data_IF_734599403677
#
_entry.id   IF_734599403677
#
_cell.length_a   1.000
_cell.length_b   1.000
_cell.length_c   1.000
_cell.angle_alpha   90.00
_cell.angle_beta   90.00
_cell.angle_gamma   90.00
#
_symmetry.space_group_name_H-M   'P 1'
#
loop_
_entity.id
_entity.type
_entity.pdbx_description
1 polymer ?
#
# COMPACT_ATOMS: atom_id res chain seq x y z
N UNK A 1 29.54 -17.77 4.27
CA UNK A 1 28.38 -17.00 3.66
C UNK A 1 27.22 -18.18 3.66
N UNK A 2 26.90 -17.96 5.17
CA UNK A 2 25.75 -18.99 5.13
C UNK A 2 24.43 -18.57 6.23
N UNK A 3 24.48 -17.26 6.04
CA UNK A 3 22.97 -16.78 6.67
C UNK A 3 21.81 -16.21 5.72
N UNK A 4 22.38 -15.81 4.73
CA UNK A 4 21.04 -15.34 3.53
C UNK A 4 20.23 -16.34 2.93
N UNK A 5 20.34 -17.84 3.02
CA UNK A 5 19.62 -18.69 2.34
C UNK A 5 18.87 -18.93 3.64
N UNK A 6 19.36 -19.16 4.96
CA UNK A 6 18.14 -19.65 5.55
C UNK A 6 17.22 -18.34 5.87
N UNK A 7 17.57 -17.09 5.84
CA UNK A 7 16.60 -16.02 6.12
C UNK A 7 15.67 -15.92 4.64
N UNK A 8 16.33 -16.36 3.29
CA UNK A 8 15.59 -16.30 2.38
C UNK A 8 14.46 -17.69 2.17
N UNK A 9 14.58 -18.43 3.07
CA UNK A 9 13.67 -19.43 3.17
C UNK A 9 12.38 -19.48 4.46
N UNK A 10 12.88 -18.76 5.30
CA UNK A 10 12.19 -18.33 6.25
C UNK A 10 10.71 -17.61 5.37
N UNK A 11 11.27 -16.55 4.57
CA UNK A 11 10.44 -15.38 3.80
C UNK A 11 9.21 -15.79 3.08
N UNK A 12 9.86 -17.47 2.49
CA UNK A 12 8.95 -18.22 1.72
C UNK A 12 7.70 -19.12 2.33
N UNK A 13 8.15 -19.35 3.88
CA UNK A 13 6.75 -19.47 4.45
C UNK A 13 5.43 -19.17 4.38
N UNK A 14 4.61 -19.70 4.78
CA UNK A 14 2.79 -19.01 4.94
C UNK A 14 2.86 -17.69 5.85
N UNK A 15 3.22 -18.06 7.47
CA UNK A 15 3.38 -17.28 8.33
C UNK A 15 4.96 -16.11 7.82
N UNK A 16 5.83 -16.01 7.08
CA UNK A 16 6.75 -15.34 6.90
C UNK A 16 6.48 -14.13 6.07
N UNK A 17 5.54 -14.88 4.45
CA UNK A 17 4.81 -14.24 3.79
C UNK A 17 3.52 -13.49 4.12
N UNK A 18 3.03 -13.29 4.99
CA UNK A 18 1.82 -13.28 5.83
C UNK A 18 2.90 -11.78 6.40
N UNK A 19 3.68 -11.96 7.54
CA UNK A 19 4.66 -10.69 8.02
C UNK A 19 4.71 -9.89 7.60
N UNK A 20 5.52 -10.34 6.23
CA UNK A 20 6.77 -9.59 5.60
C UNK A 20 5.69 -8.21 4.64
N UNK A 21 4.39 -9.35 4.08
CA UNK A 21 3.02 -8.45 3.32
C UNK A 21 2.84 -7.17 4.32
N UNK A 22 2.54 -7.45 5.48
CA UNK A 22 2.34 -6.44 6.43
C UNK A 22 2.90 -5.73 6.42
N UNK A 23 4.05 -5.99 6.99
CA UNK A 23 5.68 -5.34 7.51
C UNK A 23 5.51 -4.40 6.09
N UNK A 24 5.70 -4.47 5.15
CA UNK A 24 5.61 -3.51 4.01
C UNK A 24 4.08 -2.87 3.68
N UNK A 25 3.00 -3.26 3.64
CA UNK A 25 2.24 -2.47 4.00
C UNK A 25 1.49 -1.28 5.00
N UNK A 26 2.03 -1.82 6.24
CA UNK A 26 2.53 -1.16 7.67
C UNK A 26 3.43 0.17 7.21
N UNK A 27 4.52 -0.54 6.35
CA UNK A 27 5.61 0.86 5.69
C UNK A 27 4.97 1.94 5.13
N UNK A 28 3.80 1.42 4.43
CA UNK A 28 3.12 1.97 2.92
C UNK A 28 2.76 3.05 3.63
N UNK A 29 1.75 2.88 5.21
CA UNK A 29 0.87 3.30 5.78
C UNK A 29 1.46 4.46 6.75
N UNK A 30 2.15 3.92 7.80
CA UNK A 30 2.93 4.38 8.96
C UNK A 30 4.18 5.53 7.84
N UNK A 31 4.50 4.85 6.96
CA UNK A 31 5.67 6.42 6.48
C UNK A 31 5.19 7.96 6.09
N UNK A 32 4.75 7.57 5.07
CA UNK A 32 4.09 8.73 4.59
C UNK A 32 3.61 9.75 6.15
N UNK A 33 2.87 9.31 6.73
CA UNK A 33 2.00 9.87 7.72
C UNK A 33 2.76 9.95 8.65
N UNK A 34 3.60 9.18 9.21
CA UNK A 34 5.55 9.75 10.41
C UNK A 34 5.86 10.76 9.71
N UNK A 35 6.49 11.11 8.06
CA UNK A 35 7.19 11.91 7.65
C UNK A 35 6.92 13.06 6.51
N UNK A 36 5.37 12.86 7.00
CA UNK A 36 4.82 13.56 6.30
C UNK A 36 5.78 15.17 5.27
N UNK A 37 6.14 15.79 7.03
CA UNK A 37 6.88 17.42 7.07
C UNK A 37 8.26 17.31 5.81
N UNK A 38 8.62 15.90 6.09
CA UNK A 38 10.21 15.72 5.41
C UNK A 38 9.93 14.91 3.97
N UNK A 39 8.97 14.93 3.50
CA UNK A 39 8.56 14.15 2.35
C UNK A 39 9.21 14.67 0.97
N UNK A 40 8.83 16.03 1.03
CA UNK A 40 8.92 17.46 0.05
C UNK A 40 10.50 16.76 -0.80
N UNK A 41 11.63 16.52 -0.53
CA UNK A 41 12.29 16.05 -1.47
C UNK A 41 12.17 14.67 -2.20
N UNK A 42 11.71 13.75 -1.63
CA UNK A 42 11.22 12.59 -1.81
C UNK A 42 10.07 12.57 -3.00
N UNK A 43 8.87 13.36 -2.75
CA UNK A 43 7.86 13.73 -3.41
C UNK A 43 8.31 14.62 -5.13
N UNK A 44 9.70 15.22 -5.12
CA UNK A 44 9.98 15.90 -6.00
C UNK A 44 11.31 15.09 -6.79
N UNK A 45 11.41 13.69 -6.20
CA UNK A 45 12.35 13.20 -6.82
C UNK A 45 12.03 11.79 -7.19
N UNK A 46 10.23 11.73 -6.55
CA UNK A 46 9.34 10.69 -7.10
C UNK A 46 9.08 10.32 -8.70
N UNK A 47 8.60 10.96 -8.76
CA UNK A 47 8.70 11.13 -10.69
C UNK A 47 9.96 10.66 -11.39
N UNK A 48 10.95 11.04 -11.13
CA UNK A 48 11.94 10.25 -11.99
C UNK A 48 12.60 8.21 -11.59
N UNK A 49 12.16 8.71 -9.92
CA UNK A 49 12.49 7.51 -9.16
C UNK A 49 11.12 6.78 -10.17
N UNK A 50 10.26 6.91 -10.34
CA UNK A 50 8.87 6.13 -10.83
C UNK A 50 9.34 5.51 -12.39
N UNK A 51 9.15 6.57 -12.99
CA UNK A 51 9.89 6.62 -14.54
C UNK A 51 11.18 5.66 -14.88
N UNK A 52 11.95 5.97 -14.34
CA UNK A 52 13.40 5.24 -14.20
C UNK A 52 12.88 3.75 -13.63
N UNK A 53 12.38 3.50 -12.68
CA UNK A 53 12.28 2.27 -11.92
C UNK A 53 11.34 1.06 -13.16
N UNK A 54 10.59 2.36 -13.17
CA UNK A 54 9.31 1.72 -14.06
C UNK A 54 10.37 1.13 -15.60
N UNK A 55 11.47 1.72 -15.77
CA UNK A 55 12.25 1.07 -17.42
C UNK A 55 12.68 0.57 -16.77
N UNK A 56 13.23 0.01 -15.82
CA UNK A 56 14.03 -0.84 -15.59
C UNK A 56 13.92 -2.11 -14.80
N UNK A 57 12.32 -1.95 -14.76
CA UNK A 57 11.40 -3.09 -14.33
C UNK A 57 10.79 -3.58 -15.65
N UNK A 58 10.84 -2.43 -16.70
CA UNK A 58 10.83 -3.18 -17.86
C UNK A 58 11.75 -3.58 -18.79
N UNK A 59 12.97 -3.65 -18.60
CA UNK A 59 14.40 -3.35 -19.27
C UNK A 59 15.06 -4.71 -18.78
N UNK A 60 14.62 -4.62 -17.53
CA UNK A 60 15.74 -5.56 -16.80
C UNK A 60 17.07 -4.98 -15.82
N UNK A 61 17.52 -5.57 -14.71
CA UNK A 61 18.72 -5.02 -14.30
C UNK A 61 19.78 -5.70 -14.35
N UNK A 62 21.19 -5.20 -14.49
CA UNK A 62 22.23 -5.69 -14.29
C UNK A 62 22.48 -6.75 -13.21
N UNK A 63 22.36 -8.03 -13.67
CA UNK A 63 22.28 -9.31 -12.75
C UNK A 63 22.67 -8.93 -11.12
N UNK A 64 22.30 -8.53 -10.68
CA UNK A 64 22.31 -8.59 -9.17
C UNK A 64 21.21 -8.40 -8.30
N UNK A 65 20.24 -7.76 -8.47
CA UNK A 65 19.24 -7.39 -7.87
C UNK A 65 18.01 -7.77 -8.16
N UNK A 66 17.01 -8.77 -7.43
CA UNK A 66 15.76 -9.36 -8.16
C UNK A 66 14.53 -7.96 -8.73
N UNK A 67 14.34 -8.33 -9.93
CA UNK A 67 13.05 -7.63 -10.41
C UNK A 67 12.22 -7.28 -9.80
N UNK A 68 11.31 -8.43 -8.95
CA UNK A 68 10.30 -7.99 -8.25
C UNK A 68 10.47 -6.97 -6.86
N UNK A 69 11.80 -6.92 -6.58
CA UNK A 69 12.53 -5.91 -5.40
C UNK A 69 12.30 -4.57 -5.79
N UNK A 70 12.97 -4.19 -7.28
CA UNK A 70 12.90 -2.87 -7.74
C UNK A 70 11.70 -2.48 -7.76
N UNK A 71 10.56 -3.10 -8.69
CA UNK A 71 8.99 -3.25 -8.59
C UNK A 71 8.28 -2.69 -7.22
N UNK A 72 8.65 -3.37 -6.57
CA UNK A 72 8.16 -2.99 -4.78
C UNK A 72 8.70 -1.62 -4.31
N UNK A 73 9.92 -1.39 -4.54
CA UNK A 73 10.61 -0.15 -4.06
C UNK A 73 9.61 0.65 -5.19
N UNK A 74 9.67 0.86 -6.19
CA UNK A 74 8.77 1.79 -7.13
C UNK A 74 7.65 1.68 -6.52
N UNK A 75 6.54 0.93 -6.39
CA UNK A 75 5.35 0.31 -5.67
C UNK A 75 5.17 1.24 -4.28
N UNK A 76 6.72 1.42 -3.30
CA UNK A 76 6.67 2.25 -2.37
C UNK A 76 7.19 3.79 -2.68
N UNK A 77 7.50 4.07 -3.63
CA UNK A 77 7.64 5.85 -3.77
C UNK A 77 6.20 6.22 -4.46
N UNK A 78 5.48 5.51 -5.26
CA UNK A 78 4.08 5.42 -5.87
C UNK A 78 2.90 6.07 -4.47
N UNK A 79 2.90 4.63 -3.59
CA UNK A 79 2.25 4.34 -2.46
C UNK A 79 2.75 6.15 -1.77
N UNK A 80 3.76 6.75 -1.48
CA UNK A 80 4.45 7.71 -0.70
C UNK A 80 4.07 9.11 -1.06
N UNK A 81 4.52 8.90 -2.73
CA UNK A 81 4.06 10.02 -3.34
C UNK A 81 2.25 10.38 -3.72
N UNK A 82 1.31 9.51 -3.54
CA UNK A 82 0.31 9.56 -3.70
C UNK A 82 -0.63 9.94 -2.62
N UNK A 83 0.11 8.90 -1.21
CA UNK A 83 -0.72 9.13 -0.34
C UNK A 83 -0.52 10.46 0.29
N UNK A 84 0.68 11.17 0.41
CA UNK A 84 1.37 12.28 0.44
C UNK A 84 0.18 13.66 -0.80
N UNK A 85 0.50 13.57 -1.38
CA UNK A 85 -0.20 14.36 -2.62
C UNK A 85 -1.88 14.78 -1.85
N UNK A 86 -2.59 13.14 -2.58
CA UNK A 86 -3.80 13.46 -2.33
C UNK A 86 -4.71 14.00 -0.62
N UNK A 87 -3.90 13.04 0.43
CA UNK A 87 -4.02 13.58 2.03
C UNK A 87 -3.38 15.36 2.19
N UNK A 88 -2.43 16.10 1.11
CA UNK A 88 -1.99 17.47 1.38
C UNK A 88 -3.13 18.35 0.72
N UNK A 89 -3.72 17.99 -0.35
CA UNK A 89 -4.44 18.85 -1.34
C UNK A 89 -5.96 18.52 -1.35
N UNK A 90 -6.31 17.62 -1.11
CA UNK A 90 -7.51 17.04 -0.95
C UNK A 90 -7.90 17.87 0.80
N UNK A 91 -9.41 18.48 0.93
CA UNK A 91 -9.40 19.07 2.26
C UNK A 91 -10.19 17.48 2.86
N UNK A 92 -9.44 17.66 4.40
CA UNK A 92 -10.19 15.70 4.94
C UNK A 92 -11.17 15.10 4.71
N UNK A 93 -12.71 16.69 4.69
CA UNK A 93 -13.84 16.19 4.56
C UNK A 93 -14.23 15.68 3.30
N UNK A 94 -13.24 16.38 2.42
CA UNK A 94 -13.57 16.02 0.42
C UNK A 94 -12.58 14.42 0.53
N UNK A 95 -11.78 14.27 1.14
CA UNK A 95 -11.30 13.04 1.57
C UNK A 95 -12.18 12.12 2.05
N UNK A 96 -12.45 12.44 2.94
CA UNK A 96 -13.77 11.49 3.92
C UNK A 96 -14.60 10.73 2.77
N UNK A 97 -15.55 11.95 2.19
CA UNK A 97 -16.05 11.30 1.15
C UNK A 97 -15.78 10.56 0.22
N UNK A 98 -14.52 11.15 -0.60
CA UNK A 98 -13.75 10.10 -1.30
C UNK A 98 -13.69 9.19 -1.25
N UNK A 99 -12.88 8.55 0.23
CA UNK A 99 -12.85 7.37 0.78
C UNK A 99 -14.28 6.29 0.59
N UNK A 100 -15.42 7.10 0.98
CA UNK A 100 -16.53 6.44 1.25
C UNK A 100 -17.17 5.91 -0.30
N UNK A 101 -16.92 7.21 -1.22
CA UNK A 101 -17.41 6.78 -2.34
C UNK A 101 -16.62 5.48 -3.14
N UNK A 102 -15.03 5.91 -3.01
CA UNK A 102 -14.18 4.29 -3.14
C UNK A 102 -14.61 3.00 -2.70
N UNK A 103 -15.23 2.81 -1.27
CA UNK A 103 -15.33 2.04 -0.90
C UNK A 103 -16.69 1.03 -1.91
N UNK A 104 -17.39 2.28 -1.66
CA UNK A 104 -18.71 1.14 -2.73
C UNK A 104 -18.49 1.00 -4.07
N UNK A 105 -17.64 1.61 -4.72
CA UNK A 105 -16.87 1.29 -5.62
C UNK A 105 -16.10 -0.06 -5.82
N UNK A 106 -15.49 0.03 -4.92
CA UNK A 106 -14.81 -1.48 -4.59
C UNK A 106 -15.40 -2.63 -4.38
N UNK A 107 -16.24 -2.28 -3.67
CA UNK A 107 -17.69 -3.40 -3.24
C UNK A 107 -17.99 -3.95 -4.31
N UNK A 108 -18.82 -2.96 -5.42
CA UNK A 108 -19.36 -3.16 -6.12
C UNK A 108 -18.15 -3.65 -7.64
N UNK A 109 -16.87 -3.35 -7.63
CA UNK A 109 -16.13 -3.68 -8.71
C UNK A 109 -15.45 -5.60 -8.32
N UNK A 110 -15.56 -5.41 -7.02
CA UNK A 110 -15.10 -7.21 -6.82
C UNK A 110 -16.56 -8.04 -7.69
N UNK A 111 -17.81 -7.81 -7.19
CA UNK A 111 -18.41 -8.44 -7.25
C UNK A 111 -18.88 -8.50 -9.27
N UNK A 112 -17.94 -7.61 -9.70
CA UNK A 112 -18.22 -7.73 -10.97
C UNK A 112 -16.78 -8.90 -11.81
N UNK A 113 -16.04 -8.70 -10.86
CA UNK A 113 -14.67 -9.33 -11.60
C UNK A 113 -13.81 -8.31 -12.15
N UNK A 114 -13.59 -6.72 -12.73
CA UNK A 114 -13.55 -5.51 -13.39
C UNK A 114 -12.13 -5.57 -12.83
N UNK A 115 -11.61 -5.68 -11.72
CA UNK A 115 -10.67 -5.48 -10.80
C UNK A 115 -9.57 -6.67 -11.18
N UNK A 116 -9.74 -8.07 -11.14
CA UNK A 116 -8.97 -8.79 -11.86
C UNK A 116 -8.49 -8.29 -13.01
N UNK A 117 -9.11 -8.04 -14.13
CA UNK A 117 -8.78 -7.58 -15.59
C UNK A 117 -7.62 -6.31 -15.66
N UNK A 118 -8.61 -5.44 -14.67
CA UNK A 118 -7.25 -4.13 -14.88
C UNK A 118 -6.29 -4.85 -13.98
N UNK A 119 -6.05 -5.36 -12.96
CA UNK A 119 -4.66 -5.93 -12.80
C UNK A 119 -3.73 -7.07 -13.66
N UNK A 120 -4.41 -7.47 -14.24
CA UNK A 120 -3.63 -8.35 -15.63
C UNK A 120 -3.07 -7.16 -16.37
N UNK A 121 -3.97 -6.67 -17.06
CA UNK A 121 -3.64 -5.65 -17.67
C UNK A 121 -2.47 -4.94 -17.21
N UNK A 122 -2.55 -4.27 -16.21
CA UNK A 122 -1.38 -3.98 -15.41
C UNK A 122 -0.16 -3.88 -15.34
N UNK A 123 0.08 -5.25 -14.53
CA UNK A 123 1.12 -6.15 -14.37
C UNK A 123 1.69 -6.33 -15.85
N UNK A 124 0.90 -6.64 -16.90
CA UNK A 124 1.52 -6.85 -18.63
C UNK A 124 2.02 -5.69 -18.90
N UNK A 125 1.82 -4.04 -18.25
CA UNK A 125 2.35 -3.46 -18.59
C UNK A 125 3.43 -2.85 -18.06
N UNK A 126 3.86 -4.09 -17.00
CA UNK A 126 4.54 -3.59 -16.06
C UNK A 126 5.06 -2.52 -14.89
N UNK A 127 3.75 -1.87 -14.79
CA UNK A 127 3.42 -0.93 -14.07
C UNK A 127 3.23 -0.86 -12.48
N UNK A 128 4.47 -0.28 -12.00
CA UNK A 128 4.33 -1.10 -10.53
C UNK A 128 2.98 -0.38 -9.28
N UNK A 129 2.34 -0.94 -9.88
CA UNK A 129 0.56 -0.81 -9.12
C UNK A 129 0.13 -1.75 -8.08
N UNK A 130 0.90 -2.78 -8.00
CA UNK A 130 0.49 -3.85 -6.85
C UNK A 130 2.07 -4.09 -6.05
N UNK A 131 1.98 -4.76 -5.17
CA UNK A 131 3.24 -5.09 -4.26
C UNK A 131 3.38 -6.60 -4.49
N UNK A 132 4.21 -7.17 -4.95
CA UNK A 132 4.59 -8.58 -5.26
C UNK A 132 5.21 -9.28 -4.35
N UNK A 133 5.16 -10.39 -4.03
CA UNK A 133 5.78 -11.20 -3.03
C UNK A 133 5.61 -12.75 -3.49
N UNK A 134 6.81 -13.52 -4.01
CA UNK A 134 6.99 -13.99 -4.44
C UNK A 134 6.75 -15.25 -3.45
N UNK A 135 6.25 -16.52 -4.36
CA UNK A 135 6.45 -17.53 -3.19
C UNK A 135 7.50 -18.35 -3.16
N UNK A 136 8.32 -18.50 -4.29
CA UNK A 136 9.49 -18.96 -4.35
C UNK A 136 10.66 -18.38 -4.44
N UNK A 137 11.93 -18.87 -3.91
CA UNK A 137 13.06 -18.08 -4.68
C UNK A 137 13.49 -18.18 -6.15
N UNK A 138 13.08 -19.18 -6.61
CA UNK A 138 12.96 -20.09 -8.02
C UNK A 138 12.40 -18.53 -8.96
N UNK A 139 11.47 -17.48 -8.18
CA UNK A 139 10.71 -16.43 -9.09
C UNK A 139 11.45 -15.74 -10.11
N UNK A 140 11.10 -15.78 -10.95
CA UNK A 140 11.58 -14.78 -12.35
C UNK A 140 10.73 -13.84 -12.73
N UNK A 141 10.67 -12.30 -12.76
CA UNK A 141 9.74 -11.22 -13.31
C UNK A 141 9.32 -11.78 -14.42
N UNK A 142 9.76 -11.97 -15.38
CA UNK A 142 10.02 -12.62 -16.38
C UNK A 142 9.03 -13.53 -17.21
N UNK A 143 9.17 -14.81 -16.29
CA UNK A 143 8.46 -15.90 -16.80
C UNK A 143 7.35 -15.87 -15.83
N UNK A 144 6.60 -14.89 -14.78
CA UNK A 144 5.47 -14.24 -14.68
C UNK A 144 4.79 -13.67 -15.41
N UNK A 145 5.06 -12.74 -15.98
CA UNK A 145 5.16 -11.96 -17.03
C UNK A 145 4.15 -12.68 -18.37
N UNK A 146 5.21 -14.00 -18.71
CA UNK A 146 4.93 -14.83 -20.11
C UNK A 146 3.68 -15.83 -19.26
N UNK A 147 3.72 -16.05 -17.83
CA UNK A 147 2.82 -17.05 -17.71
C UNK A 147 1.70 -16.07 -17.75
N UNK A 148 1.18 -15.03 -17.36
CA UNK A 148 0.04 -14.02 -17.31
C UNK A 148 -0.69 -13.82 -18.61
N UNK A 149 0.36 -13.58 -19.73
CA UNK A 149 0.18 -13.72 -20.99
C UNK A 149 -0.41 -14.55 -21.45
N UNK A 150 0.14 -16.06 -21.48
CA UNK A 150 -0.55 -17.15 -21.84
C UNK A 150 -1.58 -17.79 -21.41
N UNK A 151 -1.56 -18.00 -19.76
CA UNK A 151 -2.22 -18.41 -18.75
C UNK A 151 -3.19 -17.60 -18.06
N UNK A 152 -2.90 -16.22 -18.04
CA UNK A 152 -3.84 -15.01 -17.09
C UNK A 152 -3.06 -15.64 -15.96
N UNK A 153 -4.40 -15.06 -14.96
CA UNK A 153 -3.69 -15.16 -13.35
C UNK A 153 -3.67 -16.56 -13.11
N UNK A 154 -4.48 -17.06 -13.36
CA UNK A 154 -5.30 -18.72 -12.68
C UNK A 154 -3.50 -19.40 -13.26
N UNK A 155 -2.78 -19.40 -14.26
CA UNK A 155 -1.98 -20.19 -14.48
C UNK A 155 -0.51 -19.98 -13.28
N UNK A 156 -0.84 -19.17 -12.80
CA UNK A 156 -0.18 -18.69 -11.47
C UNK A 156 0.16 -19.61 -10.19
N UNK A 157 -1.46 -20.05 -10.16
CA UNK A 157 -1.64 -20.89 -8.87
C UNK A 157 -0.60 -22.59 -9.11
N UNK A 158 -0.28 -22.76 -7.90
CA UNK A 158 0.95 -23.68 -7.63
C UNK A 158 2.03 -24.03 -8.61
N UNK A 159 2.08 -22.92 -9.72
CA UNK A 159 3.55 -22.49 -9.89
C UNK A 159 4.41 -21.67 -9.34
N UNK A 160 6.26 -22.50 -9.49
CA UNK A 160 7.09 -21.96 -8.85
C UNK A 160 6.68 -20.29 -8.94
N UNK A 161 6.29 -19.98 -10.47
CA UNK A 161 6.37 -18.90 -9.93
C UNK A 161 5.44 -17.58 -9.63
N UNK A 162 4.68 -18.49 -8.74
CA UNK A 162 3.07 -17.58 -7.66
C UNK A 162 3.65 -16.72 -7.22
N UNK A 163 2.78 -15.60 -6.95
CA UNK A 163 3.19 -14.48 -6.23
C UNK A 163 1.97 -14.15 -5.31
N UNK A 164 1.74 -13.31 -4.68
CA UNK A 164 0.83 -12.70 -3.64
C UNK A 164 1.06 -11.33 -4.27
N UNK A 165 -0.23 -11.10 -4.66
CA UNK A 165 0.01 -9.39 -4.79
C UNK A 165 -1.31 -8.57 -4.22
N UNK A 166 -0.89 -7.55 -4.36
CA UNK A 166 -2.05 -6.59 -3.72
C UNK A 166 -2.21 -5.21 -3.97
N UNK A 167 -3.01 -4.70 -4.09
CA UNK A 167 -3.01 -2.99 -4.55
C UNK A 167 -2.19 -2.57 -3.90
N UNK A 168 -1.29 -1.31 -4.51
CA UNK A 168 -0.96 -0.20 -3.68
C UNK A 168 -2.12 0.76 -3.20
N UNK A 169 -3.05 1.02 -3.75
CA UNK A 169 -4.69 1.65 -3.25
C UNK A 169 -4.87 1.11 -1.96
N UNK A 170 -4.28 0.05 -1.92
CA UNK A 170 -4.91 -0.52 -0.51
C UNK A 170 -4.27 0.33 0.77
N UNK A 171 -2.77 0.72 0.47
CA UNK A 171 -2.19 1.33 1.29
C UNK A 171 -2.29 2.91 1.52
N UNK A 172 -2.27 3.29 -0.22
CA UNK A 172 -2.32 4.84 -0.25
C UNK A 172 -3.80 5.29 0.18
N UNK A 173 -5.04 4.96 0.14
CA UNK A 173 -6.10 5.04 0.72
C UNK A 173 -5.90 5.83 2.23
N UNK A 174 -5.79 4.62 2.95
CA UNK A 174 -5.58 4.92 4.66
C UNK A 174 -4.17 6.03 4.83
N UNK A 175 -3.25 5.84 4.33
CA UNK A 175 -2.06 6.53 4.41
C UNK A 175 -2.36 7.99 3.77
N UNK A 176 -3.17 8.28 3.46
CA UNK A 176 -3.84 9.95 2.94
C UNK A 176 -4.47 10.72 3.66
N UNK A 177 -5.67 9.47 4.42
CA UNK A 177 -6.13 10.19 5.45
C UNK A 177 -5.71 9.86 6.48
N UNK A 178 -4.39 9.49 7.15
CA UNK A 178 -3.68 9.87 8.10
C UNK A 178 -2.76 11.09 7.33
N UNK A 179 -2.65 11.29 6.30
CA UNK A 179 -1.82 12.74 6.29
C UNK A 179 -2.79 13.37 6.52
N UNK A 180 -3.84 13.63 5.92
CA UNK A 180 -4.51 14.47 5.95
C UNK A 180 -5.33 14.82 6.99
N UNK A 181 -5.32 13.84 8.46
CA UNK A 181 -5.52 13.79 9.19
C UNK A 181 -4.17 14.68 10.36
N UNK A 182 -3.39 15.16 10.02
CA UNK A 182 -2.35 15.88 11.05
C UNK A 182 -2.48 17.11 10.65
N UNK A 183 -3.61 17.68 9.91
CA UNK A 183 -4.20 19.39 9.97
C UNK A 183 -4.99 19.43 11.44
N UNK A 184 -5.80 18.37 11.88
CA UNK A 184 -6.77 18.18 13.15
C UNK A 184 -6.17 17.40 14.62
N UNK A 185 -6.50 18.60 15.52
CA UNK A 185 -6.04 18.22 16.95
C UNK A 185 -4.44 18.80 16.91
N UNK A 186 -4.57 18.31 18.13
CA UNK A 186 -3.39 18.97 18.83
C UNK A 186 -1.87 17.94 18.42
N UNK A 187 -0.70 18.71 18.00
CA UNK A 187 0.09 18.35 17.27
C UNK A 187 1.16 18.04 18.70
N UNK A 188 1.47 16.88 18.61
CA UNK A 188 2.96 16.24 19.55
C UNK A 188 4.38 16.26 18.96
N UNK A 189 5.32 16.51 19.94
CA UNK A 189 6.39 16.57 18.98
C UNK A 189 7.46 15.61 19.63
N UNK A 190 7.72 14.84 18.33
CA UNK A 190 8.82 13.45 19.17
C UNK A 190 9.75 13.80 18.10
N UNK A 191 11.11 14.52 18.81
CA UNK A 191 12.42 15.45 18.24
C UNK A 191 11.67 15.86 16.77
N UNK A 192 12.52 15.08 15.34
CA UNK A 192 12.28 15.73 14.34
C UNK A 192 10.77 15.44 13.96
N UNK A 193 9.83 14.47 14.45
CA UNK A 193 9.05 14.10 14.09
C UNK A 193 7.65 14.71 14.66
N UNK A 194 6.30 15.39 13.82
CA UNK A 194 5.29 15.48 14.36
C UNK A 194 4.23 14.76 14.15
N UNK A 195 3.45 14.81 15.48
CA UNK A 195 2.20 13.59 14.86
C UNK A 195 1.25 14.19 15.61
N UNK A 196 -0.22 14.61 15.03
CA UNK A 196 -1.71 14.34 15.38
C UNK A 196 -2.02 13.24 16.13
N UNK A 197 -2.73 13.08 17.13
CA UNK A 197 -3.64 11.81 17.75
C UNK A 197 -4.47 11.63 17.03
N UNK A 198 -4.87 11.96 16.13
CA UNK A 198 -6.07 11.96 14.87
C UNK A 198 -5.09 11.16 14.11
N UNK A 199 -4.19 11.95 13.16
CA UNK A 199 -3.15 11.12 12.10
C UNK A 199 -2.87 10.05 12.97
N UNK A 200 -2.37 10.09 13.94
CA UNK A 200 -1.56 8.54 14.67
C UNK A 200 -2.86 7.14 14.58
N UNK A 201 -4.34 7.79 15.07
CA UNK A 201 -5.07 6.80 14.98
C UNK A 201 -5.51 6.01 13.80
N UNK A 202 -5.70 7.40 12.64
CA UNK A 202 -6.29 6.79 11.39
C UNK A 202 -5.49 5.76 10.91
N UNK A 203 -3.95 6.26 10.70
CA UNK A 203 -2.52 5.30 10.11
C UNK A 203 -3.04 3.79 11.08
N UNK A 204 -2.92 3.74 12.28
CA UNK A 204 -3.21 2.72 12.53
C UNK A 204 -4.56 1.51 12.96
N UNK A 205 -5.87 2.40 12.76
CA UNK A 205 -6.65 1.45 12.14
C UNK A 205 -6.36 1.24 11.17
N UNK A 206 -6.21 1.83 9.87
CA UNK A 206 -5.94 0.94 8.42
C UNK A 206 -4.43 -0.06 8.57
N UNK A 207 -3.81 0.04 9.51
CA UNK A 207 -2.42 -1.04 9.48
C UNK A 207 -3.54 -1.99 10.29
N UNK A 208 -4.02 -1.54 10.87
CA UNK A 208 -5.21 -3.16 11.81
C UNK A 208 -6.00 -3.40 10.72
N UNK A 209 -6.57 -2.83 9.71
CA UNK A 209 -7.61 -3.21 8.96
C UNK A 209 -7.11 -4.67 8.48
N UNK A 210 -5.67 -3.89 8.05
CA UNK A 210 -5.05 -5.17 6.88
C UNK A 210 -4.62 -6.44 7.39
N UNK A 211 -4.04 -5.93 8.54
CA UNK A 211 -4.03 -7.03 9.42
C UNK A 211 -4.77 -8.01 9.47
N UNK A 212 -6.39 -7.27 9.82
CA UNK A 212 -7.03 -8.52 10.01
C UNK A 212 -7.23 -9.42 8.95
N UNK A 213 -7.49 -8.39 7.52
CA UNK A 213 -7.60 -8.94 6.19
C UNK A 213 -6.25 -10.00 6.03
N UNK A 214 -5.40 -9.94 6.57
CA UNK A 214 -4.08 -11.17 6.20
C UNK A 214 -4.62 -12.61 7.27
N UNK A 215 -4.69 -11.82 7.87
CA UNK A 215 -4.70 -13.18 8.97
C UNK A 215 -6.38 -14.01 9.07
N UNK A 216 -7.42 -12.95 8.34
CA UNK A 216 -8.54 -13.51 8.14
C UNK A 216 -8.89 -14.96 7.12
N UNK A 217 -9.20 -15.95 7.99
CA UNK A 217 -9.27 -17.47 7.22
C UNK A 217 -10.52 -17.00 6.24
N UNK A 218 -10.67 -16.22 5.20
CA UNK A 218 -11.86 -15.84 4.18
C UNK A 218 -11.84 -17.39 3.17
N UNK A 219 -13.49 -17.56 3.34
CA UNK A 219 -14.09 -18.59 2.57
C UNK A 219 -13.91 -18.15 0.99
N UNK A 220 -13.75 -16.30 0.37
CA UNK A 220 -13.85 -15.57 -0.54
C UNK A 220 -12.71 -15.14 -0.52
N UNK A 221 -11.94 -14.48 -1.99
CA UNK A 221 -11.20 -13.10 -1.79
C UNK A 221 -11.89 -11.74 -1.44
N UNK A 222 -12.07 -10.87 -0.60
CA UNK A 222 -12.28 -9.65 -0.42
C UNK A 222 -11.59 -9.11 -0.79
N UNK A 223 -11.93 -7.93 -1.36
CA UNK A 223 -10.55 -6.48 -2.00
C UNK A 223 -10.55 -5.52 -0.46
N UNK A 224 -9.34 -5.61 -0.25
CA UNK A 224 -8.52 -4.82 0.36
C UNK A 224 -8.55 -3.82 1.49
N UNK A 225 -9.28 -2.97 0.57
CA UNK A 225 -9.81 -1.39 1.03
C UNK A 225 -11.28 -1.84 1.56
N UNK A 226 -12.04 -2.85 1.46
CA UNK A 226 -13.35 -2.74 2.32
C UNK A 226 -13.11 -3.11 3.73
N UNK A 227 -11.78 -3.35 3.95
CA UNK A 227 -11.35 -3.37 5.71
C UNK A 227 -9.87 -2.21 6.08
N UNK A 228 -9.58 -2.40 4.97
CA UNK A 228 -8.18 -0.90 5.23
C UNK A 228 -8.69 0.74 5.56
N UNK A 229 -9.95 0.95 4.99
CA UNK A 229 -10.25 2.22 4.36
C UNK A 229 -11.34 2.48 5.82
N UNK A 230 -11.97 1.33 6.43
CA UNK A 230 -12.86 1.45 7.13
C UNK A 230 -12.07 1.45 8.09
N UNK A 231 -11.22 0.98 8.58
CA UNK A 231 -10.04 0.63 9.80
C UNK A 231 -9.68 2.10 9.76
N UNK A 232 -8.80 2.48 8.97
CA UNK A 232 -8.56 4.11 8.92
C UNK A 232 -9.58 5.06 9.37
N UNK A 233 -10.71 5.08 8.83
CA UNK A 233 -11.93 5.49 9.28
C UNK A 233 -12.33 5.36 10.72
N UNK A 234 -12.88 4.32 11.13
CA UNK A 234 -12.79 4.20 12.61
C UNK A 234 -11.42 5.01 13.17
N UNK A 235 -10.67 4.37 12.93
CA UNK A 235 -9.30 5.57 13.83
C UNK A 235 -9.30 6.47 13.43
N UNK A 236 -9.62 7.20 12.57
CA UNK A 236 -10.16 8.87 12.55
C UNK A 236 -11.09 9.53 13.74
N UNK A 237 -12.20 8.57 13.91
CA UNK A 237 -12.97 8.71 14.32
C UNK A 237 -12.33 8.73 15.69
N UNK A 238 -12.01 7.70 16.03
CA UNK A 238 -11.59 7.22 17.66
C UNK A 238 -10.49 8.41 18.01
N UNK A 239 -9.76 9.12 16.98
CA UNK A 239 -8.68 9.78 17.02
C UNK A 239 -9.11 11.66 17.56
N UNK A 240 -10.02 11.31 17.05
CA UNK A 240 -11.19 12.53 17.22
C UNK A 240 -12.24 12.29 18.82
N UNK A 241 -12.33 11.87 18.73
CA UNK A 241 -12.90 11.33 20.64
C UNK A 241 -11.88 11.30 21.13
N UNK A 242 -10.69 11.07 21.24
CA UNK A 242 -9.61 10.85 22.22
C UNK A 242 -9.46 12.12 22.00
N UNK A 243 -8.88 13.12 21.29
CA UNK A 243 -8.27 14.77 21.19
C UNK A 243 -9.20 15.39 21.24
N UNK A 244 -9.60 16.35 22.88
CA UNK A 244 -10.35 17.18 23.10
C UNK A 244 -10.54 18.67 22.33
N UNK A 245 -9.18 18.54 21.47
CA UNK A 245 -8.73 19.69 20.64
C UNK A 245 -9.20 19.78 19.55
N UNK A 246 -9.13 19.01 19.13
CA UNK A 246 -9.65 18.29 17.84
C UNK A 246 -11.13 18.54 17.50
N UNK A 247 -10.77 20.02 16.74
CA UNK A 247 -12.17 20.40 16.31
C UNK A 247 -12.10 20.50 14.77
N UNK A 248 -12.82 19.71 14.33
CA UNK A 248 -13.24 20.04 12.46
C UNK A 248 -13.54 21.43 12.60
N UNK A 249 -12.40 22.33 12.32
CA UNK A 249 -13.06 23.92 12.30
C UNK A 249 -13.28 24.14 10.97
N UNK A 250 -14.72 24.21 10.35
CA UNK A 250 -15.79 24.21 9.15
C UNK A 250 -15.63 25.21 8.40
N UNK A 251 -15.05 26.53 8.34
CA UNK A 251 -15.80 27.62 8.23
C UNK A 251 -13.93 28.67 7.51
N UNK A 252 -13.99 29.00 6.75
CA UNK A 252 -12.51 30.29 6.28
C UNK A 252 -13.05 31.34 6.97
N UNK A 253 -12.44 31.69 8.23
CA UNK A 253 -12.25 33.14 8.75
C UNK A 253 -11.68 34.18 7.13
#
# INVERSE_FOLDING_TARGET
>A
MSNVESRMNYIYTQSGQRQLLLAMLTAGVVFPVLFAEFLSPVIVLSPVVVIGGTLFVRHGFPKGIPTWITFNCVSFFIIIYAAYTIGTTLPVHLLLLFLLGLLVYDVVGVETGKMQKMNQTMLLSGLPIVLLLPHSPEFSYDSFRDIIREDGLEGLHGSAHGVTMLGIGDAVLPAALGVGAGIVGTAYHFGPVTITTVQCFAALGGVLGLAALIWADLPRPIAALTVSVPGALLGFVVGLLVDPTATLSWLPV
#
